data_IF_867562203376
#
_entry.id   IF_867562203376
#
_cell.length_a   1.000
_cell.length_b   1.000
_cell.length_c   1.000
_cell.angle_alpha   90.00
_cell.angle_beta   90.00
_cell.angle_gamma   90.00
#
_symmetry.space_group_name_H-M   'P 1'
#
loop_
_entity.id
_entity.type
_entity.pdbx_description
1 polymer ?
#
# COMPACT_ATOMS: atom_id res chain seq x y z
N UNK A 1 40.85 7.66 -18.74
CA UNK A 1 40.24 6.34 -19.13
C UNK A 1 39.41 5.73 -18.05
N UNK A 2 39.97 5.35 -16.94
CA UNK A 2 39.63 4.54 -15.93
C UNK A 2 38.35 4.66 -14.97
N UNK A 3 38.60 6.22 -15.07
CA UNK A 3 37.04 6.90 -14.17
C UNK A 3 35.73 6.94 -15.43
N UNK A 4 36.13 7.01 -16.47
CA UNK A 4 34.69 7.02 -17.55
C UNK A 4 33.90 5.44 -17.51
N UNK A 5 35.21 4.82 -17.39
CA UNK A 5 34.34 3.23 -17.58
C UNK A 5 34.12 2.51 -16.50
N UNK A 6 34.63 3.17 -15.11
CA UNK A 6 34.38 2.80 -14.01
C UNK A 6 32.80 3.66 -13.68
N UNK A 7 32.40 4.64 -13.94
CA UNK A 7 31.53 5.02 -13.61
C UNK A 7 30.44 4.70 -14.70
N UNK A 8 30.24 4.12 -15.79
CA UNK A 8 29.36 3.57 -16.59
C UNK A 8 29.11 2.39 -16.25
N UNK A 9 30.10 1.65 -16.19
CA UNK A 9 29.50 0.23 -15.71
C UNK A 9 29.00 -0.34 -14.23
N UNK A 10 29.29 1.26 -13.34
CA UNK A 10 28.41 1.51 -11.90
C UNK A 10 26.62 1.77 -12.35
N UNK A 11 26.87 2.50 -13.24
CA UNK A 11 25.52 3.23 -14.00
C UNK A 11 24.70 1.97 -14.13
N UNK A 12 25.17 1.20 -14.79
CA UNK A 12 24.48 -0.01 -15.68
C UNK A 12 24.58 -0.96 -14.57
N UNK A 13 25.13 -1.59 -14.04
CA UNK A 13 25.45 -2.72 -12.95
C UNK A 13 24.03 -2.05 -11.62
N UNK A 14 23.95 -0.57 -11.15
CA UNK A 14 23.13 -0.38 -10.49
C UNK A 14 21.90 0.07 -11.53
N UNK A 15 21.79 0.30 -12.27
CA UNK A 15 20.63 0.49 -12.98
C UNK A 15 19.57 -1.09 -12.95
N UNK A 16 20.65 -2.28 -13.78
CA UNK A 16 19.95 -3.52 -13.18
C UNK A 16 19.64 -4.13 -11.83
N UNK A 17 20.18 -3.81 -10.69
CA UNK A 17 19.83 -3.78 -9.34
C UNK A 17 19.00 -3.00 -9.67
N UNK A 18 18.46 -2.16 -9.33
CA UNK A 18 17.01 -1.30 -9.38
C UNK A 18 16.31 -1.88 -10.37
N UNK A 19 16.18 -2.29 -11.62
CA UNK A 19 15.17 -2.84 -11.90
C UNK A 19 14.44 -4.37 -11.24
N UNK A 20 15.25 -5.12 -10.89
CA UNK A 20 15.23 -6.24 -10.10
C UNK A 20 14.49 -5.36 -8.39
N UNK A 21 15.15 -4.48 -7.88
CA UNK A 21 14.18 -4.15 -7.04
C UNK A 21 12.82 -3.41 -7.20
N UNK A 22 12.94 -2.94 -8.58
CA UNK A 22 11.45 -2.31 -8.62
C UNK A 22 10.55 -3.48 -9.13
N UNK A 23 10.86 -4.63 -9.46
CA UNK A 23 9.91 -5.59 -9.96
C UNK A 23 9.18 -5.97 -8.16
N UNK A 24 10.13 -5.69 -7.08
CA UNK A 24 10.24 -6.56 -6.49
C UNK A 24 8.98 -5.80 -5.58
N UNK A 25 9.63 -4.67 -5.47
CA UNK A 25 8.29 -3.05 -4.63
C UNK A 25 7.20 -3.03 -5.27
N UNK A 26 6.99 -3.04 -6.63
CA UNK A 26 5.98 -3.05 -6.89
C UNK A 26 5.19 -4.57 -6.57
N UNK A 27 5.32 -5.76 -6.97
CA UNK A 27 4.83 -6.56 -6.04
C UNK A 27 4.24 -6.95 -4.83
N UNK A 28 4.99 -6.16 -3.97
CA UNK A 28 5.28 -6.06 -2.54
C UNK A 28 3.64 -5.88 -2.04
N UNK A 29 3.14 -6.48 -1.21
CA UNK A 29 2.12 -5.91 -0.54
C UNK A 29 2.36 -4.59 0.32
N UNK A 30 1.01 -3.62 0.42
CA UNK A 30 1.25 -2.18 1.52
C UNK A 30 1.68 -3.21 2.60
N UNK A 31 2.33 -1.79 2.73
CA UNK A 31 3.17 -1.23 4.24
C UNK A 31 2.48 -2.87 5.57
N UNK A 32 1.14 -2.12 5.43
CA UNK A 32 0.25 -3.00 6.71
C UNK A 32 0.35 -4.23 7.11
N UNK A 33 0.08 -4.95 5.44
CA UNK A 33 -0.30 -6.18 5.55
C UNK A 33 1.06 -6.68 5.32
N UNK A 34 2.07 -6.11 4.68
CA UNK A 34 3.58 -6.77 4.82
C UNK A 34 3.90 -7.07 5.85
N UNK A 35 3.65 -5.79 6.92
CA UNK A 35 4.44 -6.36 8.45
C UNK A 35 3.21 -7.61 9.13
N UNK A 36 2.21 -7.26 8.92
CA UNK A 36 1.03 -7.91 9.44
C UNK A 36 1.09 -9.29 9.26
N UNK A 37 1.91 -10.16 7.99
CA UNK A 37 1.87 -10.97 7.40
C UNK A 37 3.34 -11.32 8.10
N UNK A 38 4.22 -10.83 8.47
CA UNK A 38 5.65 -10.99 8.10
C UNK A 38 6.13 -11.03 6.89
N UNK A 39 5.42 -10.52 5.31
CA UNK A 39 5.58 -11.05 4.68
C UNK A 39 7.46 -11.11 3.83
N UNK A 40 8.21 -11.86 3.28
CA UNK A 40 9.22 -12.09 2.87
C UNK A 40 9.56 -12.45 1.28
N UNK A 41 10.41 -12.44 0.64
CA UNK A 41 10.96 -12.58 -0.66
C UNK A 41 12.25 -12.60 -0.53
N UNK A 42 12.93 -13.66 -1.13
CA UNK A 42 14.44 -13.91 -1.08
C UNK A 42 15.06 -13.72 0.17
N UNK A 43 14.38 -14.45 1.43
CA UNK A 43 14.93 -14.20 2.68
C UNK A 43 14.56 -12.76 3.23
N UNK A 44 13.91 -11.38 2.45
CA UNK A 44 14.13 -10.15 2.59
C UNK A 44 12.86 -9.74 3.07
N UNK A 45 12.65 -8.91 3.90
CA UNK A 45 11.16 -8.50 4.42
C UNK A 45 11.10 -6.88 3.44
N UNK A 46 9.84 -6.65 3.23
CA UNK A 46 9.53 -5.20 2.59
C UNK A 46 10.30 -4.10 3.01
N UNK A 47 11.13 -4.06 4.33
CA UNK A 47 11.69 -2.54 4.56
C UNK A 47 13.14 -3.09 4.32
N UNK A 48 13.98 -4.16 3.89
CA UNK A 48 15.03 -4.08 3.40
C UNK A 48 15.23 -4.05 2.51
N UNK A 49 13.93 -4.48 1.11
CA UNK A 49 13.77 -4.61 -0.13
C UNK A 49 14.05 -2.62 -0.13
N UNK A 50 13.27 -1.88 0.40
CA UNK A 50 12.63 -0.69 0.53
C UNK A 50 14.17 0.08 0.20
N UNK A 51 14.84 -0.21 1.78
CA UNK A 51 16.38 0.16 1.94
C UNK A 51 17.37 -0.08 0.90
N UNK A 52 17.75 -1.59 0.45
CA UNK A 52 18.30 -1.91 -0.86
C UNK A 52 17.97 -0.69 -2.03
N UNK A 53 16.50 -0.64 -2.64
CA UNK A 53 16.17 0.13 -3.50
C UNK A 53 16.42 1.55 -3.40
N UNK A 54 16.76 1.87 -2.61
CA UNK A 54 17.04 3.39 -2.12
C UNK A 54 18.09 3.46 -2.41
N UNK A 55 19.05 2.83 -1.87
CA UNK A 55 20.59 2.92 -1.36
C UNK A 55 20.91 2.80 -2.77
N UNK A 56 20.49 1.91 -3.55
CA UNK A 56 21.23 1.65 -4.89
C UNK A 56 20.55 2.58 -6.06
N UNK A 57 19.55 3.20 -5.69
CA UNK A 57 19.12 4.62 -6.51
C UNK A 57 19.58 5.64 -6.40
N UNK A 58 20.47 6.13 -4.79
CA UNK A 58 21.25 6.99 -4.52
C UNK A 58 22.57 6.81 -4.96
N UNK A 59 22.97 5.31 -5.37
CA UNK A 59 24.47 5.58 -6.26
C UNK A 59 24.03 5.53 -7.62
N UNK A 60 22.85 5.34 -8.60
CA UNK A 60 22.40 5.52 -10.02
C UNK A 60 22.71 6.84 -9.88
N UNK A 61 22.21 7.81 -8.80
CA UNK A 61 21.31 9.18 -9.98
C UNK A 61 23.07 9.72 -9.31
N UNK A 62 24.21 9.08 -8.54
CA UNK A 62 25.23 10.03 -8.54
C UNK A 62 26.01 9.51 -9.41
N UNK A 63 26.22 8.26 -9.91
CA UNK A 63 26.97 7.58 -10.42
C UNK A 63 26.38 8.36 -11.75
N UNK A 64 24.98 8.34 -12.27
CA UNK A 64 24.51 8.75 -13.72
C UNK A 64 24.67 10.37 -13.80
N UNK A 65 24.80 11.37 -12.75
CA UNK A 65 25.02 12.80 -13.33
C UNK A 65 26.59 12.81 -13.06
N UNK A 66 27.57 12.62 -12.60
CA UNK A 66 29.19 11.91 -13.10
C UNK A 66 28.68 11.14 -14.51
N UNK A 67 28.47 10.16 -14.81
CA UNK A 67 28.53 9.83 -16.52
C UNK A 67 27.70 10.65 -17.52
N UNK A 68 26.74 11.72 -17.39
CA UNK A 68 26.13 12.21 -17.90
C UNK A 68 27.20 13.93 -18.35
N UNK A 69 28.06 14.19 -16.83
CA UNK A 69 29.61 15.44 -16.94
C UNK A 69 30.66 15.05 -18.25
N UNK A 70 30.93 13.45 -17.71
CA UNK A 70 31.97 12.55 -18.06
C UNK A 70 31.54 12.49 -19.92
N UNK A 71 30.35 12.27 -19.99
CA UNK A 71 29.96 12.06 -21.19
C UNK A 71 29.37 13.19 -22.06
N UNK A 72 29.26 14.13 -21.75
CA UNK A 72 28.45 15.74 -22.05
C UNK A 72 28.89 15.82 -23.79
N UNK A 73 30.07 15.41 -24.15
CA UNK A 73 30.35 15.10 -25.79
C UNK A 73 29.45 15.04 -26.55
N UNK A 74 29.09 13.76 -26.56
CA UNK A 74 28.16 12.85 -27.44
C UNK A 74 27.18 13.45 -27.16
N UNK A 75 26.25 13.69 -25.60
CA UNK A 75 24.97 14.22 -25.27
C UNK A 75 24.66 15.20 -25.97
N UNK A 76 25.70 16.25 -26.00
CA UNK A 76 25.58 17.50 -27.20
C UNK A 76 25.76 17.30 -28.41
N UNK A 77 26.16 15.73 -28.83
CA UNK A 77 26.24 15.69 -30.49
C UNK A 77 24.71 15.42 -30.75
N UNK A 78 24.00 14.82 -30.15
CA UNK A 78 22.93 14.83 -30.29
C UNK A 78 21.60 15.84 -31.01
N UNK A 79 22.08 17.36 -30.27
CA UNK A 79 21.62 18.16 -30.11
C UNK A 79 22.07 18.91 -31.39
N UNK A 80 22.74 18.56 -32.04
CA UNK A 80 23.70 18.85 -32.96
C UNK A 80 22.93 19.00 -34.82
N UNK A 81 22.49 19.98 -35.38
CA UNK A 81 22.63 19.81 -36.70
C UNK A 81 22.93 19.11 -37.55
N UNK A 82 22.60 19.20 -38.74
CA UNK A 82 23.80 18.25 -39.76
C UNK A 82 25.13 19.50 -40.27
N UNK A 83 24.92 21.24 -40.02
CA UNK A 83 25.93 22.20 -40.02
C UNK A 83 26.26 22.07 -38.59
N UNK A 84 26.51 20.92 -37.81
CA UNK A 84 27.57 20.98 -36.30
C UNK A 84 26.64 22.19 -35.43
N UNK A 85 25.94 22.72 -35.44
CA UNK A 85 25.39 24.04 -35.03
C UNK A 85 24.51 23.56 -33.70
N UNK A 86 24.29 23.90 -32.53
CA UNK A 86 23.49 23.58 -31.39
C UNK A 86 22.36 23.88 -32.08
N UNK A 87 20.94 22.90 -31.98
CA UNK A 87 19.79 23.23 -31.92
C UNK A 87 18.95 22.95 -30.72
N UNK A 88 18.35 23.19 -29.73
CA UNK A 88 17.72 21.93 -28.68
C UNK A 88 16.79 21.63 -29.12
N UNK A 89 15.89 22.81 -29.79
CA UNK A 89 14.33 21.66 -30.74
C UNK A 89 14.74 21.68 -31.92
N UNK A 90 15.38 20.54 -31.71
CA UNK A 90 15.45 19.22 -33.36
C UNK A 90 14.31 18.60 -32.81
N UNK A 91 13.78 18.06 -34.44
CA UNK A 91 12.93 16.89 -34.71
C UNK A 91 12.64 15.77 -33.25
N UNK A 92 13.81 15.07 -32.82
CA UNK A 92 14.08 14.15 -32.83
C UNK A 92 13.91 14.15 -30.82
N UNK A 93 14.69 15.68 -30.44
CA UNK A 93 14.20 16.48 -29.11
C UNK A 93 12.79 16.82 -28.99
N UNK A 94 11.72 17.38 -29.73
CA UNK A 94 10.64 17.29 -29.91
C UNK A 94 9.61 16.30 -29.93
N UNK A 95 9.96 14.85 -30.80
CA UNK A 95 9.10 13.51 -30.27
C UNK A 95 9.76 13.01 -28.98
N UNK A 96 11.13 13.10 -28.27
CA UNK A 96 10.89 12.92 -26.82
C UNK A 96 10.34 13.21 -26.17
N UNK A 97 10.06 14.97 -26.31
CA UNK A 97 9.73 15.63 -25.30
C UNK A 97 7.96 15.64 -25.12
N UNK A 98 7.42 15.29 -26.76
CA UNK A 98 5.86 14.50 -26.77
C UNK A 98 5.66 13.63 -26.09
N UNK A 99 6.77 12.47 -26.29
CA UNK A 99 6.24 11.27 -25.44
C UNK A 99 5.88 11.51 -24.31
N UNK A 100 7.28 11.96 -23.66
CA UNK A 100 7.43 11.96 -22.68
C UNK A 100 6.31 12.92 -21.43
N UNK A 101 5.88 14.09 -22.16
CA UNK A 101 4.75 14.97 -21.96
C UNK A 101 3.56 14.15 -22.39
N UNK A 102 3.26 13.65 -23.22
CA UNK A 102 2.30 12.11 -23.12
C UNK A 102 1.88 11.51 -22.20
N UNK A 103 3.28 10.29 -21.96
CA UNK A 103 3.13 9.52 -20.99
C UNK A 103 2.66 10.34 -19.52
N UNK A 104 3.28 11.60 -19.62
CA UNK A 104 2.85 12.18 -17.88
C UNK A 104 1.33 12.61 -18.07
N UNK A 105 1.34 13.12 -19.46
CA UNK A 105 -0.43 13.53 -19.16
C UNK A 105 -1.35 12.56 -18.70
N UNK A 106 -1.32 11.17 -19.42
CA UNK A 106 -2.03 10.35 -19.46
C UNK A 106 -2.10 9.64 -18.02
N UNK A 107 -0.81 9.56 -17.15
CA UNK A 107 -0.45 9.82 -16.01
C UNK A 107 -0.98 10.24 -14.99
N UNK A 108 -0.94 11.74 -15.04
CA UNK A 108 -1.74 12.36 -13.99
C UNK A 108 -3.44 12.93 -14.25
N UNK A 109 -4.32 12.19 -15.50
CA UNK A 109 -5.26 12.17 -16.02
C UNK A 109 -5.68 10.92 -15.71
N UNK A 110 -5.31 9.60 -15.53
CA UNK A 110 -5.35 8.37 -15.23
C UNK A 110 -6.18 7.96 -16.75
N UNK A 111 -5.37 8.06 -17.53
CA UNK A 111 -6.28 7.54 -18.89
C UNK A 111 -5.54 6.33 -19.84
N UNK A 112 -6.30 5.61 -19.93
CA UNK A 112 -5.78 4.25 -20.81
C UNK A 112 -4.68 4.41 -21.59
N UNK A 113 -3.41 3.61 -22.26
CA UNK A 113 -3.64 2.62 -21.92
C UNK A 113 -2.42 2.59 -20.22
N UNK A 114 -2.25 3.64 -20.00
CA UNK A 114 -0.94 4.29 -18.70
C UNK A 114 -1.72 4.07 -17.46
N UNK A 115 -2.85 4.12 -17.18
CA UNK A 115 -3.20 3.72 -16.22
C UNK A 115 -3.30 2.25 -15.25
N UNK A 116 -3.40 1.44 -16.57
CA UNK A 116 -3.45 -0.16 -16.57
C UNK A 116 -1.92 -0.80 -15.40
N UNK A 117 -0.82 0.16 -15.58
CA UNK A 117 0.16 0.15 -14.74
C UNK A 117 0.03 -0.13 -13.29
N UNK A 118 -0.88 1.17 -12.66
CA UNK A 118 -1.67 1.59 -11.35
C UNK A 118 -2.28 0.54 -10.85
N UNK A 119 -3.40 0.04 -11.92
CA UNK A 119 -4.64 -0.92 -11.78
C UNK A 119 -4.17 -2.31 -11.58
N UNK A 120 -2.70 -2.56 -12.08
CA UNK A 120 -2.51 -4.00 -12.13
C UNK A 120 -1.92 -4.44 -10.64
N UNK A 121 -1.13 -3.13 -10.52
CA UNK A 121 -0.23 -2.55 -9.04
C UNK A 121 -1.31 -2.85 -7.55
N UNK A 122 -2.60 -2.64 -8.12
CA UNK A 122 -4.11 -2.46 -7.32
C UNK A 122 -4.10 -3.87 -6.41
N UNK A 123 -4.49 -4.28 -8.04
CA UNK A 123 -5.04 -6.21 -7.76
C UNK A 123 -3.69 -6.75 -7.17
N UNK A 124 -2.98 -7.04 -6.97
CA UNK A 124 -2.12 -7.67 -6.57
C UNK A 124 -1.69 -7.14 -5.01
N UNK A 125 -1.77 -6.04 -4.63
CA UNK A 125 -2.92 -5.40 -3.27
C UNK A 125 -3.35 -6.03 -2.51
N UNK A 126 -4.82 -5.68 -3.62
CA UNK A 126 -6.21 -6.36 -3.21
C UNK A 126 -6.05 -8.16 -2.89
N UNK A 127 -5.35 -8.84 -3.45
CA UNK A 127 -5.08 -10.29 -3.70
C UNK A 127 -4.44 -10.54 -2.57
N UNK A 128 -2.96 -9.46 -2.32
CA UNK A 128 -2.68 -9.57 -0.99
C UNK A 128 -3.21 -9.98 0.72
N UNK A 129 -4.02 -8.47 0.24
CA UNK A 129 -5.19 -7.93 1.34
C UNK A 129 -6.18 -9.30 1.81
N UNK A 130 -6.30 -10.16 0.79
CA UNK A 130 -7.39 -11.45 0.61
C UNK A 130 -6.59 -12.63 1.42
N UNK A 131 -5.60 -12.51 0.72
CA UNK A 131 -4.71 -14.13 1.39
C UNK A 131 -3.96 -13.51 3.01
N UNK A 132 -3.76 -12.39 2.92
CA UNK A 132 -3.12 -12.54 4.28
C UNK A 132 -3.72 -12.01 5.60
N UNK A 133 -5.63 -11.02 5.01
CA UNK A 133 -5.78 -10.46 5.99
C UNK A 133 -5.36 -9.07 5.96
N UNK A 134 -6.09 -8.31 6.71
CA UNK A 134 -6.30 -6.33 6.94
C UNK A 134 -5.96 -6.45 8.34
N UNK A 135 -4.74 -5.95 9.20
CA UNK A 135 -4.78 -5.90 10.34
C UNK A 135 -5.87 -4.52 10.94
N UNK A 136 -6.51 -4.97 12.14
CA UNK A 136 -7.70 -4.00 12.65
C UNK A 136 -7.31 -2.22 12.53
N UNK A 137 -5.92 -2.01 12.58
CA UNK A 137 -5.66 -0.36 12.56
C UNK A 137 -3.80 -0.65 11.83
N UNK A 138 -3.90 0.68 11.66
CA UNK A 138 -2.20 0.98 11.14
C UNK A 138 -1.24 0.56 12.24
N UNK A 139 -0.10 -0.19 11.68
CA UNK A 139 0.81 -0.71 12.47
C UNK A 139 0.52 -1.53 13.67
N UNK A 140 -0.93 -2.30 13.92
CA UNK A 140 -0.91 -2.83 14.54
C UNK A 140 -0.19 -3.40 15.25
N UNK A 141 1.04 -4.62 14.24
CA UNK A 141 1.51 -5.47 14.66
C UNK A 141 3.00 -4.32 15.53
N UNK A 142 3.10 -3.33 15.56
CA UNK A 142 4.16 -2.77 16.56
C UNK A 142 3.47 -1.52 17.34
N UNK A 143 2.27 -2.20 17.72
CA UNK A 143 1.35 -1.88 19.42
C UNK A 143 1.51 -2.90 20.10
N UNK A 144 1.41 -2.40 21.80
CA UNK A 144 2.07 -3.34 22.96
C UNK A 144 0.02 -4.38 22.53
N UNK A 145 0.55 -4.86 23.50
CA UNK A 145 -0.54 -5.93 23.22
C UNK A 145 -1.50 -5.61 24.19
N UNK A 146 -1.60 -4.25 25.22
CA UNK A 146 -2.62 -4.02 26.11
C UNK A 146 -3.31 -2.63 25.61
N UNK A 147 -2.26 -2.17 24.59
CA UNK A 147 -3.24 -1.20 23.63
C UNK A 147 -3.78 -1.83 22.07
N UNK A 148 -3.36 -2.64 21.91
CA UNK A 148 -3.91 -3.54 20.88
C UNK A 148 -5.52 -4.21 21.30
N UNK A 149 -5.38 -4.76 22.24
CA UNK A 149 -7.10 -5.38 23.41
C UNK A 149 -7.79 -4.01 23.26
N UNK A 150 -7.19 -2.89 23.89
CA UNK A 150 -7.70 -1.58 24.10
C UNK A 150 -8.61 -1.24 22.76
N UNK A 151 -7.90 -1.32 21.48
CA UNK A 151 -8.05 -0.63 20.54
C UNK A 151 -9.25 -1.47 19.62
N UNK A 152 -9.28 -3.07 19.98
CA UNK A 152 -9.87 -3.43 19.34
C UNK A 152 -10.93 -4.54 20.14
N UNK A 153 -11.18 -3.76 21.30
CA UNK A 153 -12.50 -4.25 22.63
C UNK A 153 -12.27 -5.54 23.22
N UNK A 154 -11.09 -6.04 23.05
CA UNK A 154 -10.42 -6.85 23.73
C UNK A 154 -10.41 -7.41 24.85
N UNK A 155 -10.70 -8.28 25.65
CA UNK A 155 -10.37 -8.29 27.37
C UNK A 155 -8.83 -8.88 27.04
N UNK A 156 -7.77 -8.12 28.11
CA UNK A 156 -6.25 -8.15 28.07
C UNK A 156 -6.21 -9.68 28.78
N UNK A 157 -6.86 -9.29 29.97
CA UNK A 157 -6.46 -10.73 30.66
C UNK A 157 -6.74 -12.25 30.22
N UNK A 158 -8.28 -11.80 28.92
CA UNK A 158 -8.53 -13.36 28.39
C UNK A 158 -7.55 -13.31 27.35
N UNK A 159 -6.90 -12.63 26.74
CA UNK A 159 -5.38 -12.22 25.80
C UNK A 159 -4.69 -13.13 26.07
N UNK A 160 -4.11 -12.36 27.54
CA UNK A 160 -2.93 -12.84 27.91
C UNK A 160 -3.40 -14.99 28.01
N UNK A 161 -4.25 -14.97 28.98
CA UNK A 161 -4.70 -16.45 29.56
C UNK A 161 -4.40 -17.15 28.05
N UNK A 162 -5.05 -16.80 26.63
CA UNK A 162 -5.02 -17.40 25.42
C UNK A 162 -3.78 -17.56 25.14
N UNK A 163 -3.19 -16.57 24.57
CA UNK A 163 -1.58 -16.70 24.36
C UNK A 163 -1.04 -17.29 25.66
N UNK A 164 -0.63 -17.61 26.74
CA UNK A 164 -0.04 -18.47 27.77
C UNK A 164 -0.50 -20.09 27.58
N UNK A 165 -1.76 -20.07 27.34
CA UNK A 165 -2.64 -21.81 26.98
C UNK A 165 -1.88 -22.22 25.65
N UNK A 166 -1.74 -21.28 24.71
CA UNK A 166 -0.73 -21.24 23.45
C UNK A 166 0.68 -21.77 23.52
N UNK A 167 0.69 -21.75 24.94
CA UNK A 167 3.02 -21.79 25.10
C UNK A 167 3.12 -20.82 24.70
N UNK A 168 2.71 -19.31 24.45
CA UNK A 168 4.00 -18.56 23.85
C UNK A 168 4.80 -18.01 24.81
N UNK A 169 6.10 -17.70 23.67
CA UNK A 169 7.30 -16.71 24.68
C UNK A 169 7.08 -15.39 24.41
N UNK A 170 7.87 -14.88 25.09
CA UNK A 170 7.76 -13.24 25.46
C UNK A 170 6.37 -12.29 25.42
N UNK A 171 4.88 -13.43 26.13
CA UNK A 171 3.79 -12.57 26.36
C UNK A 171 3.97 -11.55 27.05
N UNK A 172 3.52 -10.65 27.39
CA UNK A 172 3.31 -9.40 28.21
C UNK A 172 2.46 -8.14 27.75
N UNK A 173 1.82 -7.12 28.53
CA UNK A 173 0.89 -6.30 28.34
C UNK A 173 1.68 -5.45 27.28
N UNK A 174 3.04 -5.45 27.96
CA UNK A 174 4.10 -3.70 27.11
C UNK A 174 4.46 -4.59 26.18
N UNK A 175 4.52 -6.35 25.69
CA UNK A 175 5.34 -6.59 24.39
C UNK A 175 4.65 -6.30 22.82
N UNK A 176 4.62 -6.32 21.98
CA UNK A 176 4.24 -6.04 21.21
C UNK A 176 3.65 -7.23 20.30
N UNK A 177 2.80 -6.86 19.30
CA UNK A 177 2.36 -8.10 18.84
C UNK A 177 3.51 -9.08 17.78
N UNK A 178 4.11 -7.61 17.24
CA UNK A 178 5.40 -8.18 16.42
C UNK A 178 6.57 -9.31 16.79
N UNK A 179 7.23 -8.15 18.58
CA UNK A 179 7.62 -9.16 19.32
C UNK A 179 7.63 -10.05 19.37
N UNK A 180 6.00 -10.65 20.30
CA UNK A 180 5.20 -11.71 20.41
C UNK A 180 5.70 -12.87 19.49
N UNK A 181 5.37 -12.09 18.37
CA UNK A 181 5.03 -13.35 17.11
C UNK A 181 6.20 -13.47 16.74
N UNK A 182 7.68 -12.42 16.83
CA UNK A 182 9.15 -13.33 16.28
C UNK A 182 9.48 -13.94 16.84
N UNK A 183 9.17 -13.84 18.49
CA UNK A 183 9.68 -14.99 19.71
C UNK A 183 9.32 -16.66 19.39
N UNK A 184 8.37 -16.39 18.84
CA UNK A 184 7.27 -17.53 18.55
C UNK A 184 7.81 -18.46 17.15
N UNK A 185 8.60 -17.66 16.19
CA UNK A 185 8.35 -17.91 14.39
C UNK A 185 7.24 -18.23 13.97
N UNK A 186 5.98 -17.28 14.40
CA UNK A 186 4.64 -16.56 13.81
C UNK A 186 4.54 -15.26 13.22
N UNK A 187 3.68 -14.85 12.46
CA UNK A 187 3.09 -13.37 11.93
C UNK A 187 1.79 -13.09 12.93
N UNK A 188 2.15 -11.44 13.10
CA UNK A 188 1.32 -11.05 14.19
C UNK A 188 -0.09 -10.87 13.39
N UNK A 189 -0.14 -11.26 12.82
CA UNK A 189 -2.07 -12.15 12.31
C UNK A 189 -2.24 -13.17 12.86
N UNK A 190 -1.61 -13.83 12.96
CA UNK A 190 -1.51 -15.60 13.47
C UNK A 190 -1.65 -15.21 15.17
N UNK A 191 -0.84 -14.49 16.07
CA UNK A 191 -0.92 -14.13 17.44
C UNK A 191 -2.52 -13.20 17.24
N UNK A 192 -3.12 -12.40 16.55
CA UNK A 192 -4.07 -11.98 17.08
C UNK A 192 -4.99 -13.49 16.62
N UNK A 193 -5.06 -14.32 15.64
CA UNK A 193 -5.84 -15.33 15.46
C UNK A 193 -5.96 -16.43 16.42
N UNK A 194 -5.12 -16.70 17.39
CA UNK A 194 -5.47 -16.74 18.80
C UNK A 194 -6.34 -16.03 19.74
N UNK A 195 -6.34 -14.86 20.01
CA UNK A 195 -6.95 -13.87 20.86
C UNK A 195 -8.10 -13.75 20.30
N UNK A 196 -8.25 -13.46 19.08
CA UNK A 196 -10.05 -13.09 18.21
C UNK A 196 -10.75 -14.39 19.22
N UNK A 197 -11.60 -13.70 19.49
CA UNK A 197 -12.47 -13.96 20.46
C UNK A 197 -13.64 -15.03 18.51
N UNK A 198 -14.16 -16.04 18.98
CA UNK A 198 -14.97 -17.35 17.76
C UNK A 198 -16.08 -16.34 17.79
N UNK A 199 -16.71 -15.77 16.15
CA UNK A 199 -17.91 -15.09 15.40
C UNK A 199 -18.68 -16.28 16.93
N UNK A 200 -19.41 -15.34 17.40
CA UNK A 200 -20.93 -15.41 17.82
C UNK A 200 -21.83 -15.50 16.38
N UNK A 201 -22.66 -16.86 16.47
CA UNK A 201 -23.21 -16.70 15.04
C UNK A 201 -24.27 -16.21 15.75
N UNK A 202 -25.22 -15.08 14.76
CA UNK A 202 -26.16 -14.38 14.58
C UNK A 202 -26.74 -13.04 15.88
N UNK A 203 -25.58 -12.27 15.79
CA UNK A 203 -25.59 -11.01 16.16
C UNK A 203 -24.81 -10.14 15.06
N UNK A 204 -25.77 -9.27 14.68
CA UNK A 204 -25.12 -8.26 13.86
C UNK A 204 -23.68 -7.60 14.33
N UNK A 205 -22.84 -7.71 13.47
CA UNK A 205 -21.29 -7.42 14.08
C UNK A 205 -21.50 -5.76 13.95
N UNK A 206 -21.58 -5.63 15.22
CA UNK A 206 -21.45 -3.74 15.24
C UNK A 206 -20.38 -3.16 15.36
N UNK A 207 -20.38 -2.26 14.58
CA UNK A 207 -19.55 -1.30 14.03
C UNK A 207 -19.00 -0.96 14.64
N UNK A 208 -17.34 -0.74 14.97
CA UNK A 208 -16.79 0.16 15.27
C UNK A 208 -16.87 1.56 15.70
N UNK A 209 -16.43 2.42 17.05
CA UNK A 209 -16.66 3.35 16.89
C UNK A 209 -15.89 4.47 15.75
N UNK A 210 -14.98 3.82 14.93
CA UNK A 210 -14.15 4.16 13.92
C UNK A 210 -14.39 3.20 12.74
N UNK A 211 -14.10 3.60 11.43
CA UNK A 211 -14.18 2.48 10.21
C UNK A 211 -13.04 2.25 10.24
N UNK A 212 -12.85 0.40 10.26
CA UNK A 212 -12.10 0.15 9.78
C UNK A 212 -10.90 0.75 8.56
N UNK A 213 -9.47 0.59 8.38
CA UNK A 213 -8.44 1.40 7.56
C UNK A 213 -9.01 0.35 6.24
N UNK A 214 -8.96 1.50 4.84
CA UNK A 214 -9.39 0.80 4.14
C UNK A 214 -11.06 0.82 3.58
N UNK A 215 -11.83 1.58 4.72
CA UNK A 215 -12.97 1.77 4.54
C UNK A 215 -13.22 2.41 2.64
N UNK A 216 -12.59 3.50 2.72
CA UNK A 216 -12.71 4.54 1.34
C UNK A 216 -12.85 3.06 0.50
N UNK A 217 -12.08 2.48 -0.30
CA UNK A 217 -11.96 1.80 -1.40
C UNK A 217 -12.82 0.31 -1.23
N UNK A 218 -13.98 -0.08 -0.15
CA UNK A 218 -14.75 -1.02 -0.16
C UNK A 218 -15.82 -0.18 -1.37
N UNK A 219 -16.46 -1.35 -1.61
CA UNK A 219 -18.25 -0.65 -1.82
C UNK A 219 -19.22 -1.00 -1.02
N UNK A 220 -20.31 -0.29 -1.21
CA UNK A 220 -21.58 -0.38 -0.52
C UNK A 220 -21.78 -1.54 -0.07
N UNK A 221 -21.85 -2.72 -1.15
CA UNK A 221 -22.44 -3.76 -1.05
C UNK A 221 -21.17 -4.52 -0.07
N UNK A 222 -19.90 -4.29 -0.38
CA UNK A 222 -18.79 -5.06 0.25
C UNK A 222 -19.10 -4.86 1.68
N UNK A 223 -19.15 -3.67 2.22
CA UNK A 223 -19.49 -2.85 3.74
C UNK A 223 -21.04 -3.77 4.15
N UNK A 224 -21.74 -3.51 3.32
CA UNK A 224 -22.91 -4.01 4.02
C UNK A 224 -22.69 -5.98 4.15
N UNK A 225 -22.52 -6.65 3.30
CA UNK A 225 -21.95 -8.02 3.60
C UNK A 225 -21.08 -8.16 4.76
N UNK A 226 -20.11 -7.28 5.29
CA UNK A 226 -19.46 -7.62 6.00
C UNK A 226 -19.48 -7.31 7.32
N UNK A 227 -21.15 -6.86 7.66
CA UNK A 227 -21.73 -6.23 8.51
C UNK A 227 -23.38 -6.78 9.07
N UNK A 228 -23.45 -7.63 7.82
CA UNK A 228 -24.71 -8.13 7.91
C UNK A 228 -26.12 -7.45 7.36
N UNK A 229 -25.92 -5.98 7.01
CA UNK A 229 -26.69 -5.40 6.77
C UNK A 229 -27.60 -5.18 5.23
N UNK A 230 -28.95 -4.96 4.83
CA UNK A 230 -28.69 -5.28 3.75
C UNK A 230 -28.80 -3.75 2.70
N UNK A 231 -28.44 -4.27 1.78
CA UNK A 231 -27.29 -2.63 0.77
C UNK A 231 -28.61 -1.78 0.30
N UNK A 232 -29.84 -2.38 -0.16
CA UNK A 232 -31.01 -1.70 -0.50
C UNK A 232 -31.33 -0.69 0.24
N UNK A 233 -31.22 -1.30 1.65
CA UNK A 233 -32.23 -0.51 2.97
C UNK A 233 -30.90 0.64 3.42
N UNK A 234 -29.74 0.17 3.23
CA UNK A 234 -29.07 1.13 3.65
C UNK A 234 -28.72 2.78 2.59
N UNK A 235 -28.90 1.93 1.55
CA UNK A 235 -28.54 2.94 0.41
C UNK A 235 -29.57 3.83 0.02
N UNK A 236 -31.23 3.10 0.48
CA UNK A 236 -32.26 4.27 1.02
C UNK A 236 -31.82 5.01 1.95
N UNK A 237 -31.49 4.59 3.65
CA UNK A 237 -31.69 5.40 4.42
C UNK A 237 -30.17 6.60 4.07
N UNK A 238 -28.98 6.47 3.27
CA UNK A 238 -28.47 7.08 2.94
C UNK A 238 -29.19 8.31 2.17
N UNK A 239 -29.67 7.97 1.59
CA UNK A 239 -30.03 8.38 0.18
C UNK A 239 -31.14 10.07 1.20
N UNK A 240 -31.99 9.39 1.91
CA UNK A 240 -32.79 10.39 2.88
C UNK A 240 -32.09 11.24 3.97
N UNK A 241 -30.59 10.93 3.97
CA UNK A 241 -29.28 11.87 4.27
C UNK A 241 -29.26 12.91 3.25
N UNK A 242 -29.62 12.91 2.49
CA UNK A 242 -28.63 13.63 0.98
C UNK A 242 -27.75 12.80 0.57
N UNK A 243 -27.17 11.53 0.79
CA UNK A 243 -25.97 10.72 0.30
C UNK A 243 -26.66 9.86 -0.78
N UNK A 244 -26.35 10.49 -2.21
CA UNK A 244 -26.87 9.40 -3.22
C UNK A 244 -25.48 8.08 -2.78
N UNK A 245 -26.04 7.04 -3.06
CA UNK A 245 -25.16 5.82 -3.03
C UNK A 245 -25.52 4.76 -3.64
N UNK A 246 -24.42 4.50 -4.82
CA UNK A 246 -25.04 2.99 -5.35
C UNK A 246 -23.85 2.07 -4.60
N UNK A 247 -24.54 0.70 -4.81
CA UNK A 247 -24.58 -0.17 -4.36
C UNK A 247 -22.73 -1.11 -5.00
N UNK A 248 -22.46 -0.77 -5.89
CA UNK A 248 -21.48 -1.06 -6.46
C UNK A 248 -20.29 0.69 -6.46
N UNK A 249 -20.47 1.42 -6.00
CA UNK A 249 -19.82 2.77 -6.00
C UNK A 249 -19.06 2.33 -4.39
N UNK A 250 -17.81 2.50 -4.33
CA UNK A 250 -16.50 2.84 -3.33
C UNK A 250 -16.97 3.73 -2.79
N UNK A 251 -16.77 3.76 -1.07
CA UNK A 251 -17.14 4.97 -0.45
C UNK A 251 -16.70 6.24 -0.34
N UNK A 252 -15.09 6.12 -1.10
CA UNK A 252 -14.47 7.01 -1.70
C UNK A 252 -15.14 7.84 -2.75
N UNK A 253 -15.60 6.85 -3.50
CA UNK A 253 -16.54 7.37 -4.93
C UNK A 253 -17.61 8.41 -4.23
N UNK A 254 -18.53 7.58 -3.32
CA UNK A 254 -19.55 8.29 -2.65
C UNK A 254 -19.17 9.24 -1.69
N UNK A 255 -17.93 9.57 -1.38
CA UNK A 255 -17.66 10.36 -0.58
C UNK A 255 -17.58 11.55 -1.75
N UNK A 256 -16.84 11.59 -2.61
CA UNK A 256 -16.32 12.83 -3.32
C UNK A 256 -17.98 13.22 -4.35
N UNK A 257 -18.89 12.32 -4.73
CA UNK A 257 -19.74 12.85 -4.88
C UNK A 257 -21.06 13.31 -3.92
N UNK A 258 -20.50 13.14 -2.60
CA UNK A 258 -21.26 14.05 -1.51
C UNK A 258 -20.77 15.34 -1.05
N UNK A 259 -19.59 15.34 -1.89
CA UNK A 259 -19.07 16.78 -0.55
C UNK A 259 -18.44 16.41 0.46
N UNK A 260 -18.55 14.88 1.08
CA UNK A 260 -18.46 14.42 2.22
C UNK A 260 -17.02 13.69 2.58
N UNK A 261 -16.38 13.20 3.60
CA UNK A 261 -15.55 12.03 3.86
C UNK A 261 -16.03 10.76 3.92
N UNK A 262 -15.29 9.82 3.69
CA UNK A 262 -15.40 8.44 3.54
C UNK A 262 -15.94 8.01 5.45
N UNK A 263 -15.60 8.39 6.47
CA UNK A 263 -15.69 8.64 7.88
C UNK A 263 -17.12 9.67 8.06
N UNK A 264 -17.54 10.13 7.53
CA UNK A 264 -18.99 10.74 7.67
C UNK A 264 -20.02 9.73 6.86
N UNK A 265 -19.70 8.88 6.27
CA UNK A 265 -20.42 8.10 5.53
C UNK A 265 -20.53 6.93 6.69
N UNK A 266 -19.39 6.58 6.77
CA UNK A 266 -19.71 5.36 8.15
C UNK A 266 -20.41 5.42 9.28
N UNK A 267 -20.10 6.65 9.75
CA UNK A 267 -20.98 7.25 10.86
C UNK A 267 -22.59 7.04 10.81
N UNK A 268 -22.73 7.84 9.30
CA UNK A 268 -24.60 7.20 8.72
C UNK A 268 -24.70 6.27 8.05
N UNK A 269 -23.98 5.27 7.98
CA UNK A 269 -24.04 3.87 8.23
C UNK A 269 -24.77 3.68 9.59
N UNK A 270 -23.26 3.81 10.58
CA UNK A 270 -23.82 3.56 11.91
C UNK A 270 -24.96 3.91 12.55
N UNK A 271 -25.45 5.47 12.35
CA UNK A 271 -26.42 5.82 12.61
C UNK A 271 -28.06 5.30 12.43
N UNK A 272 -28.05 4.71 10.99
CA UNK A 272 -28.84 3.86 10.73
C UNK A 272 -29.10 2.46 10.85
N UNK A 273 -28.11 1.78 11.70
CA UNK A 273 -28.52 0.62 13.29
C UNK A 273 -29.56 1.05 14.43
N UNK A 274 -29.17 2.49 14.53
CA UNK A 274 -29.95 2.67 15.53
C UNK A 274 -31.30 2.64 15.92
#
# INVERSE_FOLDING_TARGET
>A
MKLRKITSLTTLLSFILLLATSIILYITPQGKIAFWANWKIGGLGKEQWGALHTNLGFLFIIAGLIHTILNWGPIVAYMKNKAKKLKVFTADFNVALIITLVIAGFTLFEIPPINAVQTFNESLKEAAAEEYGEPPYGHAEASPLKTFCQRTGLDLKDALKKLEKAKLQSVSATATLAEISKANAMTPQQVYMIIKPAPVKGKVKEMAMSPGMGFGRKTLESVCSEFGLDAQSISDGLKGLGIEASSGESMKEIAEKSDTDPHAIYEAIRQLQE
#
